data_IF_172046234484
#
_entry.id   IF_172046234484
#
_cell.length_a   1.000
_cell.length_b   1.000
_cell.length_c   1.000
_cell.angle_alpha   90.00
_cell.angle_beta   90.00
_cell.angle_gamma   90.00
#
_symmetry.space_group_name_H-M   'P 1'
#
loop_
_entity.id
_entity.type
_entity.pdbx_description
1 polymer ?
#
# COMPACT_ATOMS: atom_id res chain seq x y z
N UNK A 1 -10.15 11.35 6.29
CA UNK A 1 -8.20 11.00 5.88
C UNK A 1 -7.93 12.51 5.07
N UNK A 2 -6.62 12.31 5.20
CA UNK A 2 -5.85 13.36 4.96
C UNK A 2 -5.24 13.33 3.17
N UNK A 3 -5.76 12.13 2.14
CA UNK A 3 -5.35 12.04 0.81
C UNK A 3 -6.92 12.37 0.91
N UNK A 4 -8.26 11.79 1.36
CA UNK A 4 -9.51 12.60 0.98
C UNK A 4 -9.44 14.25 0.73
N UNK A 5 -8.57 14.36 1.69
CA UNK A 5 -8.82 16.09 1.77
C UNK A 5 -7.44 16.87 1.12
N UNK A 6 -7.25 15.85 -0.41
CA UNK A 6 -6.16 16.68 -0.73
C UNK A 6 -4.71 16.85 -0.06
N UNK A 7 -4.44 16.82 1.17
CA UNK A 7 -3.13 17.19 2.05
C UNK A 7 -1.88 16.44 2.20
N UNK A 8 -2.02 14.96 1.31
CA UNK A 8 -1.33 14.13 0.86
C UNK A 8 0.14 14.56 -0.48
N UNK A 9 1.05 15.01 0.30
CA UNK A 9 2.40 15.21 -1.06
C UNK A 9 2.00 13.82 -2.16
N UNK A 10 2.91 14.46 -3.76
CA UNK A 10 2.46 14.12 -4.85
C UNK A 10 3.57 13.96 -5.27
N UNK A 11 4.93 12.75 -5.32
CA UNK A 11 5.71 13.39 -5.61
C UNK A 11 6.80 14.29 -4.89
N UNK A 12 8.07 14.55 -5.07
CA UNK A 12 8.98 15.60 -4.77
C UNK A 12 9.05 16.93 -4.55
N UNK A 13 7.84 17.14 -5.78
CA UNK A 13 7.58 18.37 -6.79
C UNK A 13 6.76 19.27 -5.43
N UNK A 14 6.52 19.54 -4.27
CA UNK A 14 6.01 19.88 -3.49
C UNK A 14 4.31 20.09 -4.02
N UNK A 15 3.43 19.35 -5.09
CA UNK A 15 2.55 19.56 -5.47
C UNK A 15 1.76 18.35 -4.57
N UNK A 16 0.52 18.29 -4.14
CA UNK A 16 -0.22 17.55 -3.01
C UNK A 16 -1.00 16.61 -4.36
N UNK A 17 -1.82 15.61 -3.93
CA UNK A 17 -2.80 14.86 -4.65
C UNK A 17 -4.14 15.55 -4.19
N UNK A 18 -4.57 15.31 -5.31
CA UNK A 18 -6.14 16.48 -5.73
C UNK A 18 -7.25 15.84 -4.14
N UNK A 19 -8.03 16.51 -3.76
CA UNK A 19 -9.10 15.65 -3.08
C UNK A 19 -10.06 15.10 -3.41
N UNK A 20 -10.27 13.70 -2.62
CA UNK A 20 -11.20 12.80 -3.27
C UNK A 20 -11.93 12.85 -2.61
N UNK A 21 -13.47 12.71 -3.68
CA UNK A 21 -14.83 12.16 -3.13
C UNK A 21 -14.88 10.79 -3.08
N UNK A 22 -15.98 10.06 -2.57
CA UNK A 22 -16.24 8.81 -2.11
C UNK A 22 -14.84 7.72 -1.52
N UNK A 23 -14.43 8.68 -0.92
CA UNK A 23 -12.75 7.67 -0.25
C UNK A 23 -13.50 6.92 0.88
N UNK A 24 -14.16 5.60 0.80
CA UNK A 24 -14.22 4.78 2.16
C UNK A 24 -13.33 4.65 3.79
N UNK A 25 -14.00 4.97 3.93
CA UNK A 25 -12.99 4.22 5.40
C UNK A 25 -12.94 3.15 5.41
N UNK A 26 -12.05 2.62 5.78
CA UNK A 26 -12.05 0.73 5.87
C UNK A 26 -12.27 0.70 7.34
N UNK A 27 -12.96 -0.39 7.13
CA UNK A 27 -13.59 -1.35 8.05
C UNK A 27 -12.40 -3.05 8.34
N UNK A 28 -12.15 -3.13 9.38
CA UNK A 28 -11.45 -3.74 9.85
C UNK A 28 -12.07 -5.83 9.16
N UNK A 29 -11.55 -6.37 8.86
CA UNK A 29 -12.28 -7.87 8.89
C UNK A 29 -11.37 -9.08 9.47
N UNK A 30 -11.75 -9.61 10.13
CA UNK A 30 -11.01 -10.76 10.43
C UNK A 30 -10.97 -11.92 9.59
N UNK A 31 -11.61 -12.32 8.56
CA UNK A 31 -11.77 -12.80 7.38
C UNK A 31 -10.14 -12.89 6.69
N UNK A 32 -10.06 -11.38 5.97
CA UNK A 32 -9.40 -10.69 5.62
C UNK A 32 -7.69 -11.11 6.14
N UNK A 33 -8.03 -11.18 7.60
CA UNK A 33 -6.33 -11.06 8.69
C UNK A 33 -6.24 -12.90 8.51
N UNK A 34 -7.44 -13.64 8.47
CA UNK A 34 -6.91 -14.98 8.64
C UNK A 34 -6.48 -15.26 6.98
N UNK A 35 -6.64 -14.96 5.98
CA UNK A 35 -6.07 -15.25 4.70
C UNK A 35 -4.67 -14.68 4.79
N UNK A 36 -4.70 -13.83 5.56
CA UNK A 36 -3.35 -12.89 5.00
C UNK A 36 -2.46 -13.53 5.68
N UNK A 37 -2.68 -14.24 7.20
CA UNK A 37 -1.80 -14.64 7.90
C UNK A 37 -1.31 -16.26 7.60
N UNK A 38 -2.09 -17.10 7.03
CA UNK A 38 -2.34 -17.80 6.37
C UNK A 38 -1.49 -17.79 5.13
N UNK A 39 -1.45 -17.00 4.66
CA UNK A 39 -0.39 -16.61 3.41
C UNK A 39 0.92 -16.47 4.13
N UNK A 40 1.21 -15.31 5.36
CA UNK A 40 2.07 -15.31 5.61
C UNK A 40 3.01 -16.15 6.56
N UNK A 41 2.32 -17.48 7.19
CA UNK A 41 2.89 -18.21 7.64
C UNK A 41 3.83 -19.17 6.87
N UNK A 42 3.52 -18.96 5.37
CA UNK A 42 4.58 -20.00 4.81
C UNK A 42 5.90 -19.38 4.52
N UNK A 43 6.02 -17.86 5.24
CA UNK A 43 7.26 -17.30 5.24
C UNK A 43 8.26 -17.02 4.04
N UNK A 44 6.82 -16.88 2.63
CA UNK A 44 7.45 -16.17 1.44
C UNK A 44 8.68 -15.27 1.19
N UNK A 45 9.17 -15.29 -0.08
CA UNK A 45 9.83 -13.87 -0.01
C UNK A 45 9.24 -13.22 -1.04
N UNK A 46 8.13 -13.29 -1.63
CA UNK A 46 6.94 -12.34 -2.33
C UNK A 46 5.34 -12.40 -1.71
N UNK A 47 4.36 -11.30 -2.12
CA UNK A 47 3.05 -11.33 -1.86
C UNK A 47 2.42 -12.63 -2.77
N UNK A 48 1.47 -13.00 -2.42
CA UNK A 48 0.50 -14.25 -2.79
C UNK A 48 0.02 -13.65 -4.53
N UNK A 49 0.44 -15.33 -5.41
CA UNK A 49 -0.56 -14.98 -6.44
C UNK A 49 -1.95 -14.69 -6.41
N UNK A 50 -2.30 -13.56 -7.64
CA UNK A 50 -3.69 -13.52 -7.42
C UNK A 50 -4.56 -14.89 -7.65
N UNK A 51 -4.40 -15.63 -7.90
CA UNK A 51 -5.48 -16.95 -7.94
C UNK A 51 -5.26 -17.73 -6.86
N UNK A 52 -4.71 -17.36 -5.65
CA UNK A 52 -5.06 -18.08 -4.26
C UNK A 52 -5.62 -16.85 -3.31
N UNK A 53 -6.21 -15.44 -3.73
CA UNK A 53 -6.72 -14.40 -3.68
C UNK A 53 -8.16 -13.92 -4.06
N UNK A 54 -8.42 -14.30 -4.97
CA UNK A 54 -9.94 -14.16 -5.41
C UNK A 54 -10.17 -12.99 -4.96
N UNK A 55 -10.33 -11.64 -5.58
CA UNK A 55 -11.57 -10.70 -5.41
C UNK A 55 -10.33 -10.18 -4.26
N UNK A 56 -9.57 -10.27 -3.88
CA UNK A 56 -8.88 -9.40 -3.01
C UNK A 56 -7.42 -8.74 -3.15
N UNK A 57 -7.14 -7.78 -2.84
CA UNK A 57 -5.94 -6.84 -3.00
C UNK A 57 -5.26 -7.32 -1.91
N UNK A 58 -3.50 -7.40 -2.36
CA UNK A 58 -2.30 -7.24 -1.48
C UNK A 58 -1.71 -6.38 -1.19
N UNK A 59 -0.64 -6.10 -0.24
CA UNK A 59 0.26 -5.05 0.08
C UNK A 59 1.21 -6.49 0.92
N UNK A 60 2.09 -6.11 0.43
CA UNK A 60 2.95 -7.42 0.67
C UNK A 60 4.75 -6.48 1.44
N UNK A 61 5.12 -6.58 2.59
CA UNK A 61 6.65 -6.17 2.87
C UNK A 61 7.06 -7.50 3.60
N UNK A 62 8.95 -7.33 3.26
CA UNK A 62 9.59 -7.38 4.64
C UNK A 62 10.35 -6.91 5.13
N UNK A 63 9.95 -6.94 6.71
CA UNK A 63 10.98 -5.99 7.59
C UNK A 63 12.09 -6.93 7.89
N UNK A 64 13.01 -6.31 8.40
CA UNK A 64 14.15 -6.65 9.08
C UNK A 64 13.77 -7.12 10.27
N UNK A 65 14.17 -8.00 11.23
CA UNK A 65 13.78 -7.75 12.60
C UNK A 65 15.01 -7.05 13.32
N UNK A 66 15.84 -6.46 12.82
CA UNK A 66 16.47 -5.32 13.52
C UNK A 66 15.99 -3.66 12.62
N UNK A 67 15.39 -3.75 12.09
CA UNK A 67 14.63 -2.46 11.57
C UNK A 67 12.97 -2.34 12.71
N UNK A 68 12.75 -3.38 13.31
CA UNK A 68 11.49 -3.50 13.56
C UNK A 68 11.46 -4.46 15.20
N UNK A 69 11.73 -3.92 16.07
CA UNK A 69 11.03 -5.08 17.38
C UNK A 69 10.10 -5.79 17.90
N UNK A 70 8.93 -4.85 17.14
CA UNK A 70 7.84 -5.86 17.32
C UNK A 70 6.73 -5.92 16.10
N UNK A 71 6.20 -7.25 16.07
CA UNK A 71 4.98 -7.25 15.05
C UNK A 71 4.20 -5.52 14.69
N UNK A 72 3.81 -5.11 15.55
CA UNK A 72 3.06 -3.87 15.37
C UNK A 72 3.91 -2.55 14.66
N UNK A 73 5.15 -3.09 15.57
CA UNK A 73 6.76 -1.85 14.75
C UNK A 73 6.64 -2.29 13.14
N UNK A 74 6.81 -3.35 12.67
CA UNK A 74 6.73 -3.81 11.71
C UNK A 74 5.60 -3.80 10.35
N UNK A 75 4.03 -3.69 10.83
CA UNK A 75 3.23 -3.17 10.41
C UNK A 75 3.18 -2.01 10.10
N UNK A 76 3.47 -0.90 11.11
CA UNK A 76 3.77 0.33 11.01
C UNK A 76 4.85 0.55 9.89
N UNK A 77 5.64 -0.16 9.92
CA UNK A 77 7.13 0.51 8.80
C UNK A 77 6.49 -0.22 7.68
N UNK A 78 6.08 -1.43 7.23
CA UNK A 78 5.66 -1.64 6.05
C UNK A 78 4.18 -1.14 5.20
N UNK A 79 3.50 -0.04 6.32
CA UNK A 79 2.10 0.92 5.63
C UNK A 79 2.67 2.01 5.51
N UNK A 80 3.92 2.57 6.32
CA UNK A 80 4.88 3.75 5.87
C UNK A 80 5.50 3.46 4.32
N UNK A 81 6.38 2.27 4.21
CA UNK A 81 6.47 1.99 2.90
C UNK A 81 5.82 2.29 1.49
N UNK A 82 4.72 1.92 1.97
CA UNK A 82 3.57 1.50 0.73
C UNK A 82 3.05 3.17 1.00
N UNK A 83 2.68 3.71 1.86
CA UNK A 83 2.39 5.55 1.34
C UNK A 83 3.65 6.07 1.17
N UNK A 84 4.86 6.14 1.48
CA UNK A 84 5.76 6.51 0.78
C UNK A 84 5.91 6.50 -0.73
N UNK A 85 5.68 5.64 -1.45
CA UNK A 85 5.64 5.41 -2.73
C UNK A 85 5.15 6.96 -3.49
N UNK A 86 3.91 7.60 -3.01
CA UNK A 86 3.13 8.33 -3.84
C UNK A 86 4.02 9.75 -3.76
N UNK A 87 4.79 10.16 -2.66
CA UNK A 87 5.69 11.29 -1.78
C UNK A 87 7.01 10.97 -3.29
N UNK A 88 7.42 9.76 -3.32
CA UNK A 88 8.52 9.49 -4.43
C UNK A 88 8.34 9.58 -5.99
N UNK A 89 7.20 8.99 -6.46
CA UNK A 89 7.04 8.54 -8.04
C UNK A 89 5.85 9.86 -8.20
N UNK A 90 5.39 10.11 -7.52
CA UNK A 90 3.70 10.58 -7.73
C UNK A 90 2.99 10.51 -8.78
N UNK A 91 1.85 10.76 -8.87
CA UNK A 91 0.80 10.16 -9.59
C UNK A 91 0.70 11.15 -10.56
N UNK A 92 -0.45 11.17 -11.88
CA UNK A 92 -0.51 12.58 -12.50
C UNK A 92 -2.08 12.70 -12.05
N UNK A 93 -1.96 14.24 -12.27
CA UNK A 93 -3.29 14.93 -11.49
C UNK A 93 -4.63 14.08 -11.58
N UNK A 94 -4.93 13.69 -12.28
CA UNK A 94 -5.94 12.76 -12.51
C UNK A 94 -5.94 11.70 -11.60
N UNK A 95 -5.17 11.52 -11.02
CA UNK A 95 -5.00 10.06 -10.04
C UNK A 95 -5.68 8.92 -11.18
N UNK A 96 -4.74 8.67 -12.01
CA UNK A 96 -5.30 6.98 -12.96
C UNK A 96 -3.79 6.26 -13.28
N UNK A 97 -4.69 5.53 -12.49
CA UNK A 97 -3.78 4.49 -12.56
C UNK A 97 -3.57 3.60 -13.57
N UNK A 98 -2.17 3.70 -14.38
CA UNK A 98 -2.29 3.27 -16.12
C UNK A 98 -1.01 1.94 -16.05
N UNK A 99 -0.70 1.41 -16.96
CA UNK A 99 0.25 0.29 -17.30
C UNK A 99 1.93 1.03 -16.82
N UNK A 100 1.79 1.83 -17.62
CA UNK A 100 2.80 2.88 -17.41
C UNK A 100 3.59 2.93 -15.95
N UNK A 101 2.34 2.89 -15.01
CA UNK A 101 3.27 2.83 -13.77
C UNK A 101 3.48 1.68 -13.24
N UNK A 102 2.73 0.30 -13.73
CA UNK A 102 3.62 -1.16 -12.81
C UNK A 102 4.83 -1.14 -13.44
N UNK A 103 5.29 0.05 -14.66
CA UNK A 103 7.34 0.02 -15.06
C UNK A 103 7.96 0.62 -14.18
N UNK A 104 6.92 1.10 -13.19
CA UNK A 104 7.78 2.37 -12.28
C UNK A 104 8.05 1.18 -11.16
N UNK A 105 7.11 0.24 -11.03
CA UNK A 105 7.12 -0.84 -9.89
C UNK A 105 6.87 -0.56 -8.90
N UNK A 106 7.21 0.82 -8.30
CA UNK A 106 7.27 1.52 -6.50
C UNK A 106 5.78 2.48 -6.18
N UNK A 107 4.96 2.50 -7.27
CA UNK A 107 3.69 2.75 -7.18
C UNK A 107 2.04 1.81 -6.83
N UNK A 108 2.41 0.70 -6.71
CA UNK A 108 1.24 -0.36 -6.44
C UNK A 108 0.71 -0.46 -5.23
N UNK A 109 1.60 -0.32 -4.56
CA UNK A 109 1.36 -0.92 -2.88
C UNK A 109 0.40 0.35 -2.46
N UNK A 110 0.87 1.52 -2.91
CA UNK A 110 0.10 3.00 -2.68
C UNK A 110 -1.33 2.88 -3.11
N UNK A 111 -1.63 2.35 -4.48
CA UNK A 111 -2.52 1.95 -5.20
C UNK A 111 -4.11 1.66 -4.79
N UNK A 112 -3.51 0.42 -4.15
CA UNK A 112 -4.44 -0.26 -3.44
C UNK A 112 -5.54 -0.40 -2.26
#
# INVERSE_FOLDING_TARGET
>A
SRLAQGLVPNGRTGMRAPAGSNIYQMRYSTNLENDAQKFADNCTTTGSPETLRPGQGENFARISQNSAMSAQAAVRQAIQQFWHEIYMDGINRKMIFTYNLLGKGTLVRFTQ
#
